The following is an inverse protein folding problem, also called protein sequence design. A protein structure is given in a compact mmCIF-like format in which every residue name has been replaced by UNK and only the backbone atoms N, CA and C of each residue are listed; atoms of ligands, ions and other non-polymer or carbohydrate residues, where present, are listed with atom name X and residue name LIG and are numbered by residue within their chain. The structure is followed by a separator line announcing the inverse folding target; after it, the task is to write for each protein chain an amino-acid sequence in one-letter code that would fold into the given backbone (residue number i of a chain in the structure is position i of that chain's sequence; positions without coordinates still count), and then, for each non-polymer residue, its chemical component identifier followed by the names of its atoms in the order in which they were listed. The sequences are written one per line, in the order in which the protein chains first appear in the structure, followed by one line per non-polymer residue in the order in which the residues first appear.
data_IF_208107707094
#
_entry.id   IF_208107707094
#
_cell.length_a   1.000
_cell.length_b   1.000
_cell.length_c   1.000
_cell.angle_alpha   90.00
_cell.angle_beta   90.00
_cell.angle_gamma   90.00
#
_symmetry.space_group_name_H-M   'P 1'
#
loop_
_entity.id
_entity.type
_entity.pdbx_description
1 polymer ?
#
# COMPACT_ATOMS: atom_id res chain seq x y z
N UNK A 1 -15.01 -41.75 49.23
CA UNK A 1 -16.06 -40.64 48.28
C UNK A 1 -14.55 -39.88 47.43
N UNK A 2 -14.38 -40.44 46.01
CA UNK A 2 -13.61 -39.53 45.14
C UNK A 2 -15.08 -38.79 44.33
N UNK A 3 -14.20 -37.53 44.36
CA UNK A 3 -15.16 -36.69 43.70
C UNK A 3 -14.26 -36.36 41.86
N UNK A 4 -14.95 -36.90 40.79
CA UNK A 4 -14.00 -36.56 39.76
C UNK A 4 -14.85 -34.95 39.12
N UNK A 5 -14.17 -34.06 39.05
CA UNK A 5 -14.36 -33.25 38.61
C UNK A 5 -14.18 -33.14 36.62
N UNK A 6 -15.21 -33.39 36.16
CA UNK A 6 -15.25 -33.05 34.85
C UNK A 6 -14.60 -31.90 34.48
N UNK A 7 -13.54 -32.04 33.42
CA UNK A 7 -12.83 -30.79 33.22
C UNK A 7 -13.32 -30.96 31.64
N UNK A 8 -14.55 -29.70 31.25
CA UNK A 8 -14.81 -29.17 30.41
C UNK A 8 -13.88 -28.44 29.24
N UNK A 9 -13.75 -28.79 28.38
CA UNK A 9 -12.84 -28.24 27.42
C UNK A 9 -13.60 -27.74 26.13
N UNK A 10 -14.19 -26.20 26.48
CA UNK A 10 -14.30 -25.30 25.38
C UNK A 10 -13.52 -25.04 24.21
N UNK A 11 -13.84 -25.91 23.53
CA UNK A 11 -13.28 -26.24 22.08
C UNK A 11 -13.26 -24.34 21.27
N UNK A 12 -13.17 -23.38 21.35
CA UNK A 12 -13.80 -22.12 20.91
C UNK A 12 -13.66 -22.29 19.28
N UNK A 13 -14.64 -22.40 18.56
CA UNK A 13 -14.51 -22.42 16.73
C UNK A 13 -14.62 -20.85 16.81
N UNK A 14 -13.36 -20.48 16.80
CA UNK A 14 -13.12 -18.64 16.03
C UNK A 14 -13.54 -18.66 14.51
N UNK A 15 -15.35 -18.35 14.39
CA UNK A 15 -15.35 -17.81 12.72
C UNK A 15 -14.44 -16.93 12.73
N UNK A 16 -14.43 -17.29 11.33
CA UNK A 16 -13.05 -16.26 10.83
C UNK A 16 -13.97 -15.41 10.04
N UNK A 17 -13.74 -13.99 10.40
CA UNK A 17 -14.72 -12.76 10.57
C UNK A 17 -14.38 -12.74 8.94
N UNK A 18 -16.15 -12.96 8.36
CA UNK A 18 -16.06 -12.30 6.36
C UNK A 18 -15.22 -11.24 6.47
N UNK A 19 -14.33 -11.52 4.96
CA UNK A 19 -13.90 -10.50 4.64
C UNK A 19 -14.63 -9.43 4.61
N UNK A 20 -14.42 -8.06 4.93
CA UNK A 20 -14.65 -6.62 4.51
C UNK A 20 -15.23 -6.69 2.89
N UNK A 21 -16.79 -6.11 2.97
CA UNK A 21 -16.85 -5.75 1.16
C UNK A 21 -15.87 -4.86 0.86
N UNK A 22 -15.20 -4.77 -0.28
CA UNK A 22 -14.37 -3.57 -1.01
C UNK A 22 -15.03 -2.25 -1.10
N UNK A 23 -14.93 -1.16 -0.75
CA UNK A 23 -15.55 0.30 -1.27
C UNK A 23 -15.07 0.72 -2.51
N UNK A 24 -15.17 0.30 -3.60
CA UNK A 24 -14.00 0.58 -4.74
C UNK A 24 -14.14 2.45 -4.82
N UNK A 25 -14.82 3.08 -4.26
CA UNK A 25 -14.65 4.57 -4.73
C UNK A 25 -14.35 5.24 -3.20
N UNK A 26 -14.46 4.43 -2.19
CA UNK A 26 -13.81 5.10 -1.05
C UNK A 26 -12.24 5.31 -1.04
N UNK A 27 -11.42 6.52 -0.81
CA UNK A 27 -9.81 6.74 -0.69
C UNK A 27 -9.80 7.13 0.40
N UNK A 28 -8.76 6.91 1.35
CA UNK A 28 -8.50 7.31 2.25
C UNK A 28 -7.46 8.66 2.33
N UNK A 29 -7.56 9.61 2.42
CA UNK A 29 -6.71 10.77 2.15
C UNK A 29 -6.25 11.05 3.75
N UNK A 30 -5.22 11.54 3.26
CA UNK A 30 -3.76 11.27 4.28
C UNK A 30 -3.59 10.23 5.33
N UNK A 31 -4.10 8.99 4.56
CA UNK A 31 -4.05 7.39 5.41
C UNK A 31 -2.62 7.97 6.34
N UNK A 32 -1.97 8.28 6.08
CA UNK A 32 -1.05 8.09 7.75
C UNK A 32 -1.05 9.17 8.68
N UNK A 33 -2.21 9.41 8.55
CA UNK A 33 -2.21 10.46 10.44
C UNK A 33 -2.64 9.23 10.70
N UNK A 34 -3.68 8.53 10.53
CA UNK A 34 -4.00 7.18 11.52
C UNK A 34 -3.20 6.58 12.17
N UNK A 35 -3.69 5.68 13.15
CA UNK A 35 -3.08 5.40 13.96
C UNK A 35 -2.28 3.76 13.60
N UNK A 36 -3.13 3.18 12.59
CA UNK A 36 -2.51 2.36 11.85
C UNK A 36 -2.68 1.98 10.38
N UNK A 37 -1.69 3.51 10.05
CA UNK A 37 -1.79 3.34 8.62
C UNK A 37 -2.01 2.29 7.99
N UNK A 38 -3.01 2.31 6.81
CA UNK A 38 -3.42 0.99 5.45
C UNK A 38 -4.15 -0.11 6.49
N UNK A 39 -3.65 -0.31 7.47
CA UNK A 39 -4.48 -1.12 8.20
C UNK A 39 -6.08 -0.99 8.92
N UNK A 40 -6.20 0.39 8.70
CA UNK A 40 -7.16 1.06 9.12
C UNK A 40 -8.27 0.97 7.85
N UNK A 41 -7.44 1.39 6.96
CA UNK A 41 -8.31 1.79 5.78
C UNK A 41 -8.80 0.34 4.96
N UNK A 42 -7.99 -0.66 5.17
CA UNK A 42 -8.29 -1.59 4.64
C UNK A 42 -9.51 -2.34 5.51
N UNK A 43 -9.52 -2.19 7.10
CA UNK A 43 -10.28 -2.56 8.18
C UNK A 43 -12.08 -2.26 7.52
N UNK A 44 -11.88 -0.74 7.40
CA UNK A 44 -13.04 0.01 6.71
C UNK A 44 -13.46 -0.40 5.06
N UNK A 45 -12.55 -1.38 4.64
CA UNK A 45 -12.62 -1.43 3.11
C UNK A 45 -12.33 -0.81 1.76
N UNK A 46 -11.41 0.25 2.42
CA UNK A 46 -11.37 1.10 1.44
C UNK A 46 -10.51 0.56 0.27
N UNK A 47 -10.49 0.80 -1.28
CA UNK A 47 -9.94 0.61 -2.05
C UNK A 47 -8.45 1.63 -2.43
N UNK A 48 -8.89 2.67 -1.94
CA UNK A 48 -7.49 3.48 -2.11
C UNK A 48 -6.74 4.35 -0.94
N UNK A 49 -5.72 4.69 -1.29
CA UNK A 49 -4.95 5.55 0.27
C UNK A 49 -3.90 6.15 -0.72
N UNK A 50 -3.93 7.46 0.26
CA UNK A 50 -2.54 8.33 0.02
C UNK A 50 -1.53 8.14 1.14
N UNK A 51 -0.44 8.67 0.58
CA UNK A 51 0.54 9.17 1.14
C UNK A 51 1.56 9.87 0.54
N UNK A 52 1.71 10.83 1.20
CA UNK A 52 2.03 12.32 1.03
C UNK A 52 3.73 11.61 1.49
N UNK A 53 4.61 11.69 0.71
CA UNK A 53 6.22 11.09 0.57
C UNK A 53 7.38 12.23 0.05
N UNK A 54 8.06 12.19 0.71
CA UNK A 54 9.22 12.87 0.99
C UNK A 54 11.03 12.02 1.09
N UNK A 55 11.57 12.70 -0.10
CA UNK A 55 12.65 12.08 -0.21
C UNK A 55 13.97 12.91 1.14
N UNK A 56 14.33 11.98 1.69
CA UNK A 56 14.89 12.82 2.96
C UNK A 56 16.09 12.06 3.13
N UNK A 57 17.62 12.21 3.28
CA UNK A 57 18.53 11.64 3.72
C UNK A 57 18.77 10.21 2.69
N UNK A 58 18.17 10.00 1.23
CA UNK A 58 18.37 8.83 0.40
C UNK A 58 17.34 7.71 1.37
N UNK A 59 16.30 8.11 1.86
CA UNK A 59 14.94 7.34 2.16
C UNK A 59 13.88 7.98 1.85
N UNK A 60 12.65 7.15 1.56
CA UNK A 60 11.51 7.90 1.11
C UNK A 60 10.27 7.92 2.47
N UNK A 61 10.43 8.46 3.28
CA UNK A 61 9.86 9.17 4.24
C UNK A 61 8.45 9.73 4.05
N UNK A 62 7.47 9.06 5.22
CA UNK A 62 6.46 9.36 5.17
C UNK A 62 5.57 10.65 5.90
N UNK A 63 5.05 11.73 5.63
CA UNK A 63 4.48 13.39 6.22
C UNK A 63 3.74 14.27 5.78
N UNK A 64 3.12 15.06 5.69
CA UNK A 64 2.35 16.17 5.15
C UNK A 64 3.67 17.52 4.98
N UNK A 65 4.30 17.40 6.67
CA UNK A 65 5.34 18.37 6.20
C UNK A 65 6.75 17.84 6.95
N UNK A 66 7.79 18.21 6.53
CA UNK A 66 9.41 17.83 6.51
C UNK A 66 9.75 17.54 8.16
N UNK A 67 8.78 18.38 9.38
CA UNK A 67 9.41 18.56 10.69
C UNK A 67 8.55 17.30 10.75
N UNK A 68 7.27 16.45 10.20
CA UNK A 68 6.76 15.71 11.12
C UNK A 68 7.75 13.79 10.78
N UNK A 69 8.54 14.05 9.90
CA UNK A 69 9.38 12.96 9.71
C UNK A 69 9.65 12.24 10.42
N UNK A 70 9.62 10.69 10.45
CA UNK A 70 10.73 9.99 11.22
C UNK A 70 10.64 8.51 10.32
N UNK A 71 12.05 8.39 10.86
CA UNK A 71 13.09 7.24 10.05
C UNK A 71 12.30 6.11 10.27
N UNK A 72 11.39 5.45 11.28
CA UNK A 72 10.34 4.18 10.94
C UNK A 72 9.49 4.33 10.21
N UNK A 73 8.83 5.63 9.87
CA UNK A 73 7.46 5.94 9.29
C UNK A 73 7.86 6.06 7.46
N UNK A 74 8.45 4.97 6.88
CA UNK A 74 9.12 4.79 5.66
C UNK A 74 7.82 4.40 4.57
N UNK A 75 7.42 5.01 3.19
CA UNK A 75 6.71 4.08 2.40
C UNK A 75 6.88 2.75 2.69
N UNK A 76 7.91 2.09 2.51
CA UNK A 76 7.96 0.95 2.66
C UNK A 76 7.25 -0.36 3.70
N UNK A 77 7.90 0.47 4.63
CA UNK A 77 6.66 0.09 6.24
C UNK A 77 5.95 0.70 6.73
N UNK A 78 5.36 1.31 6.44
CA UNK A 78 3.84 1.97 6.11
C UNK A 78 2.87 1.11 5.06
N UNK A 79 3.54 1.19 3.93
CA UNK A 79 2.26 0.62 2.66
C UNK A 79 2.93 -0.24 1.92
N UNK A 80 3.97 -0.41 1.49
CA UNK A 80 4.34 -1.62 0.64
C UNK A 80 4.63 -2.87 1.12
N UNK A 81 5.41 -3.16 2.25
CA UNK A 81 5.56 -4.34 3.19
C UNK A 81 3.89 -4.83 3.41
N UNK A 82 3.35 -3.96 4.45
CA UNK A 82 2.20 -4.59 4.90
C UNK A 82 1.00 -5.15 3.30
N UNK A 83 1.09 -4.01 2.41
CA UNK A 83 0.66 -4.42 1.18
C UNK A 83 1.07 -5.81 0.45
N UNK A 84 2.27 -6.06 0.77
CA UNK A 84 3.33 -7.22 0.02
C UNK A 84 2.64 -8.46 0.81
N UNK A 85 2.17 -8.53 2.23
CA UNK A 85 2.33 -9.23 3.03
C UNK A 85 0.46 -9.86 2.84
N UNK A 86 -0.36 -9.07 2.44
CA UNK A 86 -1.61 -9.04 2.75
C UNK A 86 -1.52 -10.03 1.00
N UNK A 87 -1.25 -9.28 0.24
CA UNK A 87 -1.29 -9.91 -1.13
C UNK A 87 -0.97 -11.09 -1.53
N UNK A 88 0.76 -11.75 -0.63
CA UNK A 88 0.47 -13.15 -0.19
C UNK A 88 -0.20 -13.96 -0.07
N UNK A 89 -1.07 -13.36 1.68
CA UNK A 89 -1.88 -14.26 2.44
C UNK A 89 -2.95 -14.46 1.48
N UNK A 90 -3.88 -13.49 0.71
CA UNK A 90 -5.07 -13.29 -0.10
C UNK A 90 -5.10 -13.93 -1.72
N UNK A 91 -3.94 -14.33 -1.99
CA UNK A 91 -3.67 -15.72 -3.18
C UNK A 91 -3.88 -14.37 -4.37
N UNK A 92 -2.92 -13.06 -4.27
CA UNK A 92 -1.89 -12.51 -5.52
C UNK A 92 -3.25 -11.47 -5.51
N UNK A 93 -4.07 -11.16 -4.45
CA UNK A 93 -4.81 -9.47 -4.37
C UNK A 93 -5.22 -9.19 -2.58
N UNK A 94 -5.15 -7.63 -2.78
CA UNK A 94 -5.29 -7.02 -1.86
C UNK A 94 -6.72 -7.63 -1.46
N UNK A 95 -7.72 -7.87 -1.93
CA UNK A 95 -9.31 -8.34 -1.22
C UNK A 95 -8.88 -9.82 -2.17
N UNK A 96 -9.58 -10.88 -1.32
CA UNK A 96 -9.65 -12.14 -2.04
C UNK A 96 -10.92 -11.84 -2.97
N UNK A 97 -12.07 -11.21 -3.12
CA UNK A 97 -12.87 -10.81 -4.21
C UNK A 97 -12.58 -10.14 -4.92
N UNK A 98 -10.64 -9.89 -5.29
CA UNK A 98 -9.99 -9.52 -6.42
C UNK A 98 -10.17 -7.91 -6.80
N UNK A 99 -11.05 -6.84 -5.93
CA UNK A 99 -10.77 -5.75 -5.75
C UNK A 99 -9.64 -4.68 -6.14
N UNK A 100 -9.86 -3.74 -6.74
CA UNK A 100 -8.67 -3.31 -7.60
C UNK A 100 -7.87 -2.47 -6.03
N UNK A 101 -6.72 -2.58 -6.19
CA UNK A 101 -6.77 -1.21 -5.28
C UNK A 101 -5.72 -0.57 -5.29
N UNK A 102 -5.67 0.80 -4.65
CA UNK A 102 -4.37 2.24 -5.42
C UNK A 102 -4.14 2.43 -4.30
N UNK A 103 -2.73 2.86 -4.23
CA UNK A 103 -1.04 3.04 -3.80
C UNK A 103 -0.98 4.61 -4.16
N UNK A 104 -1.77 6.09 -3.68
CA UNK A 104 -1.79 7.27 -4.06
C UNK A 104 -0.38 7.69 -3.55
N UNK A 105 0.41 8.14 -4.17
CA UNK A 105 2.22 8.30 -3.80
C UNK A 105 2.05 9.71 -3.73
N UNK A 106 2.06 10.59 -3.36
CA UNK A 106 1.84 12.01 -3.59
C UNK A 106 3.51 13.00 -3.34
N UNK A 107 4.27 13.24 -4.08
CA UNK A 107 5.93 13.72 -4.16
C UNK A 107 5.57 14.97 -2.92
N UNK A 108 5.89 15.71 -2.12
CA UNK A 108 6.43 16.18 -2.09
C UNK A 108 8.12 17.19 -1.26
N UNK A 109 8.47 16.57 -2.17
CA UNK A 109 10.36 16.78 -2.57
C UNK A 109 10.51 16.90 -4.16
N UNK A 110 11.57 17.01 -4.75
CA UNK A 110 11.80 17.17 -6.13
C UNK A 110 11.75 15.92 -6.39
N UNK A 111 10.81 16.08 -7.88
CA UNK A 111 10.03 14.97 -8.59
C UNK A 111 11.26 13.82 -9.14
N UNK A 112 12.37 14.19 -9.83
CA UNK A 112 13.16 13.44 -10.25
C UNK A 112 14.45 12.68 -9.31
N UNK A 113 14.31 13.17 -8.49
CA UNK A 113 15.26 12.87 -7.36
C UNK A 113 14.31 11.55 -6.19
N UNK A 114 13.03 12.30 -5.81
CA UNK A 114 12.22 11.12 -5.69
C UNK A 114 11.86 9.60 -6.29
N UNK A 115 11.62 10.25 -7.24
CA UNK A 115 11.19 8.99 -8.55
C UNK A 115 12.86 7.68 -8.76
N UNK A 116 14.01 8.52 -8.25
CA UNK A 116 14.76 7.30 -8.82
C UNK A 116 14.90 6.75 -7.79
N UNK A 117 15.06 7.27 -6.38
CA UNK A 117 14.70 5.94 -5.59
C UNK A 117 14.00 5.68 -5.42
N UNK A 118 12.23 6.16 -5.94
CA UNK A 118 11.43 5.13 -5.84
C UNK A 118 11.34 3.66 -6.74
N UNK A 119 12.20 4.04 -7.56
CA UNK A 119 11.96 2.92 -8.85
C UNK A 119 12.27 1.73 -8.34
N UNK A 120 14.05 1.49 -8.13
CA UNK A 120 14.14 0.39 -7.28
C UNK A 120 13.80 -0.09 -6.22
N UNK A 121 13.16 0.49 -5.12
CA UNK A 121 11.93 0.30 -4.28
C UNK A 121 11.14 -0.58 -4.82
N UNK A 122 10.31 -0.60 -6.01
CA UNK A 122 8.80 -0.94 -6.38
C UNK A 122 9.87 -2.20 -6.95
N UNK A 123 10.92 -2.24 -7.39
CA UNK A 123 11.11 -3.30 -8.07
C UNK A 123 11.26 -4.98 -7.23
N UNK A 124 11.55 -4.33 -6.28
CA UNK A 124 11.58 -5.91 -4.60
C UNK A 124 10.06 -5.77 -4.70
N UNK A 125 8.93 -5.34 -5.32
CA UNK A 125 7.40 -5.40 -5.14
C UNK A 125 6.89 -5.68 -6.32
N UNK A 126 7.66 -5.68 -7.53
CA UNK A 126 7.07 -6.23 -8.53
C UNK A 126 5.83 -7.24 -8.91
N UNK A 127 6.19 -7.77 -8.02
CA UNK A 127 5.10 -8.97 -8.33
C UNK A 127 3.53 -8.74 -7.76
N UNK A 128 3.33 -7.97 -7.17
CA UNK A 128 2.30 -7.30 -7.35
C UNK A 128 1.63 -5.98 -7.79
N UNK A 129 2.31 -5.19 -8.45
CA UNK A 129 2.58 -3.77 -8.74
C UNK A 129 1.91 -4.53 -10.23
N UNK A 130 0.74 -3.22 -10.57
CA UNK A 130 0.67 -2.46 -11.83
C UNK A 130 1.79 -2.52 -12.62
N UNK A 131 1.88 -3.01 -13.66
CA UNK A 131 3.28 -2.36 -14.80
C UNK A 131 2.71 -1.73 -15.86
N UNK A 132 3.19 -0.57 -16.41
CA UNK A 132 2.99 -0.31 -17.69
C UNK A 132 4.15 -0.29 -18.67
N UNK A 133 3.45 -0.19 -20.03
CA UNK A 133 4.79 -0.17 -21.11
C UNK A 133 3.73 1.18 -21.95
N UNK A 134 4.83 1.40 -23.07
CA UNK A 134 4.04 2.15 -24.30
C UNK A 134 2.21 1.53 -24.88
N UNK A 135 2.44 0.12 -24.76
CA UNK A 135 1.07 -0.46 -25.55
C UNK A 135 0.26 -1.40 -24.53
N UNK A 136 1.01 -1.43 -23.71
CA UNK A 136 0.17 -2.36 -22.11
C UNK A 136 0.22 -1.65 -20.88
N UNK A 137 -1.02 -2.34 -20.16
CA UNK A 137 -1.07 -2.11 -18.89
C UNK A 137 -1.19 -4.09 -18.60
N UNK A 138 -0.07 -4.13 -17.69
CA UNK A 138 -0.50 -5.52 -17.10
C UNK A 138 -1.18 -5.31 -15.45
N UNK A 139 -2.34 -5.33 -14.97
CA UNK A 139 -2.98 -4.95 -13.88
C UNK A 139 -2.26 -6.23 -13.26
N UNK A 140 -1.94 -5.57 -11.91
CA UNK A 140 -1.11 -6.09 -10.49
C UNK A 140 -2.60 -6.12 -9.31
N UNK A 141 -2.41 -6.53 -8.63
CA UNK A 141 -2.61 -6.41 -7.32
C UNK A 141 -3.04 -4.95 -6.93
N UNK A 142 -2.17 -4.36 -6.43
CA UNK A 142 -1.95 -2.83 -6.33
C UNK A 142 -1.67 -2.05 -7.68
N UNK A 143 -2.15 -0.76 -7.76
CA UNK A 143 -1.92 0.10 -9.00
C UNK A 143 -1.23 1.39 -7.84
N UNK A 144 0.14 1.74 -8.46
CA UNK A 144 0.48 3.12 -7.76
C UNK A 144 0.17 4.36 -8.71
N UNK A 145 -0.06 5.16 -7.94
CA UNK A 145 -0.82 6.32 -8.87
C UNK A 145 0.55 7.29 -8.18
N UNK A 146 1.21 8.32 -8.87
CA UNK A 146 2.74 9.45 -8.52
C UNK A 146 1.66 10.38 -9.09
N UNK A 147 1.13 11.47 -7.73
CA UNK A 147 0.79 13.13 -7.39
C UNK A 147 1.85 13.76 -6.82
N UNK A 148 1.34 15.15 -7.15
CA UNK A 148 2.64 16.37 -6.45
C UNK A 148 3.48 16.43 -7.41
N UNK A 149 4.74 16.63 -7.12
CA UNK A 149 5.59 16.70 -7.65
C UNK A 149 6.06 15.92 -9.02
N UNK A 150 5.19 15.26 -9.85
CA UNK A 150 5.16 14.53 -10.57
C UNK A 150 6.25 14.64 -11.62
N UNK A 151 7.18 13.84 -11.73
CA UNK A 151 8.45 13.91 -12.55
C UNK A 151 7.91 13.16 -14.21
N UNK A 152 6.79 13.88 -15.06
CA UNK A 152 6.14 13.68 -16.26
C UNK A 152 7.04 12.94 -17.20
N UNK A 153 8.02 13.83 -17.23
CA UNK A 153 9.13 13.55 -18.25
C UNK A 153 9.72 12.12 -18.41
N UNK A 154 10.44 12.33 -16.95
CA UNK A 154 11.20 11.30 -17.04
C UNK A 154 10.59 9.97 -16.60
N UNK A 155 9.03 9.48 -16.12
CA UNK A 155 8.44 8.73 -15.87
C UNK A 155 7.88 8.13 -17.86
N UNK A 156 7.67 9.46 -18.56
CA UNK A 156 7.53 8.73 -20.13
C UNK A 156 8.55 8.61 -20.71
N UNK A 157 9.87 8.75 -20.49
CA UNK A 157 11.46 7.98 -20.87
C UNK A 157 11.19 6.27 -20.30
N UNK A 158 10.62 6.39 -19.62
CA UNK A 158 10.74 4.67 -18.93
C UNK A 158 10.00 3.75 -19.87
N UNK A 159 10.60 2.89 -20.67
CA UNK A 159 9.74 2.18 -21.52
C UNK A 159 8.91 0.97 -20.71
N UNK A 160 9.79 0.38 -19.69
CA UNK A 160 8.30 -0.23 -18.64
C UNK A 160 8.75 0.66 -17.38
N UNK A 161 7.76 1.04 -16.45
CA UNK A 161 7.46 1.67 -15.63
C UNK A 161 6.24 0.77 -14.52
N UNK A 162 6.61 1.03 -13.47
CA UNK A 162 5.89 -0.26 -11.75
C UNK A 162 4.55 1.21 -11.36
N UNK A 163 4.65 2.28 -12.13
CA UNK A 163 3.93 3.70 -11.47
C UNK A 163 3.16 4.46 -12.32
N UNK A 164 2.03 4.76 -12.71
CA UNK A 164 1.07 5.81 -13.21
C UNK A 164 0.96 7.04 -12.72
N UNK A 165 0.74 7.95 -13.10
CA UNK A 165 0.49 9.47 -12.69
C UNK A 165 -0.65 10.00 -13.00
N UNK A 166 -1.66 10.69 -11.87
CA UNK A 166 -2.87 11.21 -12.45
C UNK A 166 -2.67 12.36 -13.13
N UNK A 167 -3.16 13.11 -13.69
CA UNK A 167 -3.71 14.51 -14.93
C UNK A 167 -3.02 14.04 -16.07
#
# INVERSE_FOLDING_TARGET
MKWILPCLLFAACQSAAAEPKPLIRAHAHNDYYHKRPLLDALANSFCSVEADVFLKDGQLLVGHFSFELKKERSLETLYLSPLAKRVKANGGSVYKSRAPFHLMIDFKTDGPATYAVLKPLLEKYRFMLTAFTADTTKVGAVTIVISGSRPRAAMEQDAKRLAGYDG
#
